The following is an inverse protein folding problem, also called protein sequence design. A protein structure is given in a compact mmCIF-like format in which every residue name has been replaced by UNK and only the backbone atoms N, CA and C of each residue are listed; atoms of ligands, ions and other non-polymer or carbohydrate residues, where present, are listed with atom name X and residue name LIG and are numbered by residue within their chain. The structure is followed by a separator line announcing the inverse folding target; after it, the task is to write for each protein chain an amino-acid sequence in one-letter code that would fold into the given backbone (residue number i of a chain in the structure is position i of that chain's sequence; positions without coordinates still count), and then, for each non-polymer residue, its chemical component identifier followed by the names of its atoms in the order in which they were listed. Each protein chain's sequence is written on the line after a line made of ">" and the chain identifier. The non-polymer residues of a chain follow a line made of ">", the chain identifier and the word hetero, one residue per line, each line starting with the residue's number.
data_IF_003089011173
#
_entry.id   IF_003089011173
#
_cell.length_a   1.000
_cell.length_b   1.000
_cell.length_c   1.000
_cell.angle_alpha   90.00
_cell.angle_beta   90.00
_cell.angle_gamma   90.00
#
_symmetry.space_group_name_H-M   'P 1'
#
loop_
_entity.id
_entity.type
_entity.pdbx_description
1 polymer ?
#
# COMPACT_ATOMS: atom_id res chain seq x y z
N UNK A 1 -12.45 4.33 24.58
CA UNK A 1 -13.15 3.95 23.33
C UNK A 1 -13.05 2.59 23.58
N UNK A 2 -13.70 2.38 22.96
CA UNK A 2 -13.97 0.63 22.57
C UNK A 2 -13.96 1.10 20.60
N UNK A 3 -12.97 0.66 20.31
CA UNK A 3 -12.70 1.04 18.59
C UNK A 3 -12.42 -0.70 17.76
N UNK A 4 -13.19 -0.54 17.05
CA UNK A 4 -13.12 -1.76 16.10
C UNK A 4 -12.29 -1.66 14.66
N UNK A 5 -11.56 -1.96 13.73
CA UNK A 5 -10.94 -2.46 12.71
C UNK A 5 -11.54 -3.25 11.58
N UNK A 6 -11.98 -3.32 10.80
CA UNK A 6 -13.16 -3.92 9.88
C UNK A 6 -11.60 -3.97 8.76
N UNK A 7 -11.15 -5.33 8.90
CA UNK A 7 -9.95 -5.89 8.33
C UNK A 7 -10.39 -7.13 6.92
N UNK A 8 -10.98 -6.34 6.27
CA UNK A 8 -11.30 -7.21 5.14
C UNK A 8 -10.42 -8.36 4.41
N UNK A 9 -9.13 -7.27 4.22
CA UNK A 9 -8.08 -7.80 3.57
C UNK A 9 -6.90 -7.76 4.02
N UNK A 10 -5.68 -8.48 4.47
CA UNK A 10 -4.32 -8.46 5.24
C UNK A 10 -3.61 -6.93 4.62
N UNK A 11 -3.87 -6.53 3.75
CA UNK A 11 -3.07 -5.71 3.56
C UNK A 11 -3.59 -4.02 3.84
N UNK A 12 -4.81 -4.09 4.38
CA UNK A 12 -4.92 -2.80 5.14
C UNK A 12 -3.99 -2.55 6.84
N UNK A 13 -3.45 -3.74 6.93
CA UNK A 13 -2.99 -4.18 8.31
C UNK A 13 -1.77 -3.12 8.75
N UNK A 14 -0.74 -2.86 7.01
CA UNK A 14 -0.29 -1.96 7.55
C UNK A 14 -0.03 -0.31 7.89
N UNK A 15 -1.75 0.13 7.57
CA UNK A 15 -2.18 1.43 7.50
C UNK A 15 -3.05 1.79 8.83
N UNK A 16 -3.74 0.34 9.60
CA UNK A 16 -4.40 0.52 10.71
C UNK A 16 -3.21 0.10 11.87
N UNK A 17 -2.55 -0.56 11.65
CA UNK A 17 -1.75 -1.07 12.47
C UNK A 17 -0.91 0.42 13.91
N UNK A 18 -0.42 1.01 13.19
CA UNK A 18 0.11 2.73 13.27
C UNK A 18 -0.76 3.72 14.30
N UNK A 19 -2.32 3.46 13.52
CA UNK A 19 -3.47 4.09 14.47
C UNK A 19 -3.70 3.20 16.07
N UNK A 20 -3.57 1.96 15.24
CA UNK A 20 -4.22 1.01 16.51
C UNK A 20 -3.24 1.03 17.75
N UNK A 21 -2.24 1.12 17.29
CA UNK A 21 -0.63 1.37 18.52
C UNK A 21 -0.78 2.99 18.90
N UNK A 22 -1.08 3.72 18.62
CA UNK A 22 -1.70 5.01 19.10
C UNK A 22 -2.49 4.90 20.01
N UNK A 23 -3.28 4.29 19.74
CA UNK A 23 -4.68 4.71 20.24
C UNK A 23 -4.99 3.54 21.44
N UNK A 24 -4.30 2.87 21.46
CA UNK A 24 -3.37 1.67 22.46
C UNK A 24 -3.33 2.69 23.60
N UNK A 25 -1.69 3.05 22.84
CA UNK A 25 -0.69 3.99 23.73
C UNK A 25 -1.74 5.13 24.70
N UNK A 26 -2.86 5.52 23.83
CA UNK A 26 -3.94 5.97 24.87
C UNK A 26 -4.91 6.05 26.18
N UNK A 27 -4.73 4.33 26.02
CA UNK A 27 -5.04 3.63 26.64
C UNK A 27 -6.97 3.37 26.37
N UNK A 28 -7.10 3.44 24.89
CA UNK A 28 -7.87 2.87 24.28
C UNK A 28 -8.44 1.24 24.31
N UNK A 29 -9.75 0.62 23.87
CA UNK A 29 -9.87 -0.52 23.57
C UNK A 29 -10.06 -1.02 22.51
N UNK A 30 -8.84 -1.61 21.42
CA UNK A 30 -9.29 -1.62 20.20
C UNK A 30 -8.62 -3.13 19.97
N UNK A 31 -9.77 -3.78 18.54
CA UNK A 31 -9.53 -4.65 18.03
C UNK A 31 -10.07 -4.99 16.42
N UNK A 32 -9.48 -6.11 15.75
CA UNK A 32 -9.68 -6.49 14.35
C UNK A 32 -10.46 -7.48 14.29
N UNK A 33 -11.77 -6.91 13.26
CA UNK A 33 -12.57 -7.84 12.90
C UNK A 33 -12.13 -8.46 11.47
N UNK A 34 -11.56 -9.37 11.51
CA UNK A 34 -11.07 -10.33 10.37
C UNK A 34 -11.80 -11.53 9.74
N UNK A 35 -11.79 -11.13 8.93
CA UNK A 35 -12.88 -12.12 7.71
C UNK A 35 -11.92 -13.81 7.47
N UNK A 36 -12.87 -14.62 7.40
CA UNK A 36 -12.40 -16.22 7.49
C UNK A 36 -12.62 -16.38 5.94
N UNK A 37 -13.31 -15.77 5.23
CA UNK A 37 -14.03 -15.96 3.42
C UNK A 37 -12.58 -15.55 2.91
N UNK A 38 -12.13 -14.46 3.07
CA UNK A 38 -11.50 -13.82 2.07
C UNK A 38 -9.70 -13.61 2.35
N UNK A 39 -9.55 -14.34 3.15
CA UNK A 39 -8.02 -14.41 4.10
C UNK A 39 -7.65 -15.93 4.32
N UNK A 40 -5.91 -15.98 4.02
CA UNK A 40 -5.72 -17.34 4.42
C UNK A 40 -5.34 -17.17 6.20
N UNK A 41 -6.27 -18.03 6.72
CA UNK A 41 -6.34 -17.70 7.70
C UNK A 41 -4.98 -18.31 8.83
N UNK A 42 -4.67 -19.26 8.56
CA UNK A 42 -3.22 -19.32 9.04
C UNK A 42 -2.18 -18.10 9.37
N UNK A 43 -2.00 -17.75 7.85
CA UNK A 43 -1.30 -16.46 7.41
C UNK A 43 -1.67 -15.19 8.70
N UNK A 44 -2.87 -15.22 8.53
CA UNK A 44 -3.45 -13.84 8.77
C UNK A 44 -3.20 -14.02 10.18
N UNK A 45 -3.75 -14.87 11.34
CA UNK A 45 -3.33 -15.52 12.81
C UNK A 45 -1.97 -15.01 12.70
N UNK A 46 -0.51 -16.36 12.90
CA UNK A 46 -0.11 -15.90 12.84
C UNK A 46 0.65 -14.40 12.54
N UNK A 47 0.19 -13.67 11.71
CA UNK A 47 1.17 -12.21 11.56
C UNK A 47 -0.02 -11.37 12.81
N UNK A 48 -1.18 -11.67 13.19
CA UNK A 48 -1.65 -11.27 14.02
C UNK A 48 -1.23 -11.10 15.20
N UNK A 49 -0.92 -12.52 15.73
CA UNK A 49 0.02 -13.03 17.29
C UNK A 49 1.53 -12.59 17.35
N UNK A 50 1.97 -12.18 16.09
CA UNK A 50 3.44 -11.55 16.05
C UNK A 50 3.10 -10.28 16.45
N UNK A 51 2.06 -9.48 16.05
CA UNK A 51 1.97 -8.15 16.26
C UNK A 51 1.48 -7.83 17.62
N UNK A 52 1.13 -8.95 18.48
CA UNK A 52 0.18 -9.24 20.16
C UNK A 52 -0.89 -7.69 19.65
N UNK A 53 -1.88 -8.33 18.71
CA UNK A 53 -3.00 -7.64 18.21
C UNK A 53 -4.04 -8.34 18.31
N UNK A 54 -5.32 -8.11 19.10
CA UNK A 54 -6.53 -8.82 19.37
C UNK A 54 -7.43 -8.65 18.85
N UNK A 55 -7.96 -9.71 17.89
CA UNK A 55 -8.93 -10.09 16.85
C UNK A 55 -9.89 -10.88 17.17
N UNK A 56 -10.98 -10.41 16.33
CA UNK A 56 -12.37 -11.95 16.11
C UNK A 56 -12.71 -12.27 14.80
N UNK A 57 -12.69 -12.97 14.66
CA UNK A 57 -12.83 -13.84 13.41
C UNK A 57 -14.57 -13.63 12.94
N UNK A 58 -15.17 -13.40 11.62
CA UNK A 58 -16.11 -13.29 11.02
C UNK A 58 -16.02 -14.24 9.83
N UNK A 59 -17.19 -14.83 9.27
CA UNK A 59 -17.64 -15.23 8.17
C UNK A 59 -17.58 -14.63 6.97
N UNK A 60 -18.89 -13.56 7.30
CA UNK A 60 -19.17 -12.49 5.96
C UNK A 60 -19.54 -11.26 6.60
N UNK A 61 -19.99 -10.51 5.64
CA UNK A 61 -20.05 -8.93 6.26
C UNK A 61 -21.53 -8.87 6.70
N UNK A 62 -22.19 -10.18 6.78
CA UNK A 62 -23.59 -10.78 7.98
C UNK A 62 -23.10 -10.82 9.12
N UNK A 63 -22.44 -11.65 9.18
CA UNK A 63 -21.70 -11.69 10.61
C UNK A 63 -20.84 -10.19 11.39
N UNK A 64 -20.17 -10.13 10.66
CA UNK A 64 -19.55 -8.83 10.89
C UNK A 64 -20.42 -7.97 11.59
N UNK A 65 -21.97 -7.55 10.93
CA UNK A 65 -22.56 -6.25 11.15
C UNK A 65 -23.52 -6.78 12.38
N UNK A 66 -23.85 -7.83 12.69
CA UNK A 66 -24.57 -8.69 13.60
C UNK A 66 -23.54 -8.35 14.76
N UNK A 67 -22.04 -8.81 14.88
CA UNK A 67 -20.97 -8.47 15.73
C UNK A 67 -21.03 -6.88 16.10
N UNK A 68 -20.91 -5.84 15.21
CA UNK A 68 -21.01 -4.38 14.81
C UNK A 68 -22.25 -3.80 16.08
N UNK A 69 -23.49 -4.21 15.75
CA UNK A 69 -24.70 -3.76 16.30
C UNK A 69 -24.62 -4.83 18.17
N UNK A 70 -24.36 -5.76 18.31
CA UNK A 70 -23.93 -6.44 19.40
C UNK A 70 -23.16 -5.76 20.34
N UNK A 71 -22.17 -5.18 19.97
CA UNK A 71 -20.96 -4.41 20.66
C UNK A 71 -21.01 -2.91 20.55
N UNK A 72 -21.53 -2.54 20.18
CA UNK A 72 -22.04 -1.16 19.59
C UNK A 72 -20.40 -0.20 20.14
N UNK A 73 -19.51 -0.72 19.21
CA UNK A 73 -17.89 0.35 19.92
C UNK A 73 -18.63 1.77 19.25
N UNK A 74 -17.56 2.17 19.86
CA UNK A 74 -17.60 3.69 19.75
C UNK A 74 -17.26 4.51 18.17
N UNK A 75 -15.75 3.51 17.90
CA UNK A 75 -15.68 4.05 16.33
C UNK A 75 -15.65 2.52 15.51
N UNK A 76 -15.83 2.61 14.30
CA UNK A 76 -15.46 1.35 13.57
C UNK A 76 -14.67 1.89 12.48
N UNK A 77 -13.84 1.80 12.27
CA UNK A 77 -12.57 1.89 10.63
C UNK A 77 -13.10 0.55 9.57
N UNK A 78 -13.73 1.14 8.34
CA UNK A 78 -14.19 0.75 7.28
C UNK A 78 -12.74 0.84 6.43
N UNK A 79 -12.34 0.30 5.08
CA UNK A 79 -11.09 0.25 4.28
C UNK A 79 -11.50 0.71 3.26
N UNK A 80 -12.93 -0.24 2.55
CA UNK A 80 -13.57 -0.19 1.63
C UNK A 80 -15.26 0.35 2.26
N UNK A 81 -16.26 -0.20 1.49
CA UNK A 81 -17.56 0.65 1.50
C UNK A 81 -18.28 -0.93 1.83
N UNK A 82 -19.43 -1.14 3.04
CA UNK A 82 -19.83 -2.08 3.72
C UNK A 82 -21.38 -2.17 3.51
N UNK A 83 -21.60 -3.13 3.41
CA UNK A 83 -22.84 -3.70 3.12
C UNK A 83 -24.19 -2.99 3.54
N UNK A 84 -24.00 -3.24 5.17
CA UNK A 84 -24.98 -2.30 6.09
C UNK A 84 -24.60 -1.62 6.69
N UNK A 85 -23.71 -0.39 6.12
CA UNK A 85 -23.21 0.81 6.90
C UNK A 85 -24.24 1.65 7.56
N UNK A 86 -25.58 1.13 6.50
CA UNK A 86 -27.08 2.50 7.24
C UNK A 86 -27.15 1.64 8.66
N UNK A 87 -27.10 0.20 8.64
CA UNK A 87 -27.65 -0.20 9.89
C UNK A 87 -26.74 0.61 10.81
N UNK A 88 -25.28 0.32 10.76
CA UNK A 88 -24.02 0.68 11.87
C UNK A 88 -23.90 1.78 12.18
N UNK A 89 -24.37 2.87 10.96
CA UNK A 89 -23.75 4.69 11.37
C UNK A 89 -25.06 4.95 12.20
N UNK A 90 -26.27 4.32 12.56
CA UNK A 90 -27.17 4.59 13.35
C UNK A 90 -26.64 4.72 14.77
N UNK A 91 -25.67 3.66 15.19
CA UNK A 91 -25.59 3.02 16.22
C UNK A 91 -24.06 3.49 16.27
N UNK A 92 -23.28 3.00 15.96
CA UNK A 92 -21.82 3.78 16.11
C UNK A 92 -21.29 4.26 15.09
N UNK A 93 -20.03 5.80 15.28
CA UNK A 93 -19.54 6.50 14.42
C UNK A 93 -18.56 5.48 13.75
N UNK A 94 -18.19 5.88 12.25
CA UNK A 94 -17.98 5.50 11.46
C UNK A 94 -17.09 6.04 10.92
N UNK A 95 -15.48 4.61 10.71
CA UNK A 95 -14.58 5.70 9.66
C UNK A 95 -14.38 5.41 8.58
N UNK A 96 -13.96 5.97 7.17
CA UNK A 96 -13.30 5.43 5.96
C UNK A 96 -12.00 5.52 5.91
N UNK A 97 -10.91 4.55 6.00
CA UNK A 97 -9.66 5.22 5.69
C UNK A 97 -9.13 4.27 4.46
N UNK A 98 -8.44 5.09 3.04
CA UNK A 98 -8.29 4.16 2.19
C UNK A 98 -6.89 3.34 2.34
N UNK A 99 -6.42 2.34 1.31
CA UNK A 99 -5.74 1.61 1.96
C UNK A 99 -4.60 1.90 0.41
N UNK A 100 -4.45 3.24 -0.05
CA UNK A 100 -3.72 3.09 -0.89
C UNK A 100 -3.58 4.53 -1.56
N UNK A 101 -2.31 5.56 -1.66
CA UNK A 101 -2.47 6.61 -2.68
C UNK A 101 -1.84 7.03 -3.99
N UNK A 102 -2.24 8.04 -3.97
CA UNK A 102 -2.09 8.40 -5.72
C UNK A 102 -3.41 8.89 -6.80
N UNK A 103 -3.61 8.82 -8.15
CA UNK A 103 -4.29 9.70 -9.09
C UNK A 103 -5.80 8.37 -8.79
N UNK A 104 -5.51 7.31 -8.87
CA UNK A 104 -6.51 6.14 -9.18
C UNK A 104 -8.24 6.26 -9.06
N UNK A 105 -8.74 6.31 -10.01
CA UNK A 105 -9.99 6.70 -9.91
C UNK A 105 -11.27 5.95 -8.96
N UNK A 106 -10.72 4.90 -8.68
CA UNK A 106 -11.34 4.04 -7.75
C UNK A 106 -10.78 4.19 -5.89
N UNK A 107 -9.80 5.83 -5.60
CA UNK A 107 -9.51 6.09 -4.54
C UNK A 107 -10.48 7.45 -4.80
N UNK A 108 -11.82 7.80 -5.29
CA UNK A 108 -12.38 9.17 -4.99
C UNK A 108 -13.89 8.07 -4.98
N UNK A 109 -14.17 6.89 -4.80
CA UNK A 109 -15.44 6.69 -4.37
C UNK A 109 -15.85 6.22 -3.53
N UNK A 110 -16.96 6.60 -3.00
CA UNK A 110 -17.57 6.45 -1.56
C UNK A 110 -18.44 5.45 -1.87
N UNK A 111 -18.88 5.16 -0.55
CA UNK A 111 -20.04 3.94 -0.10
C UNK A 111 -21.02 4.93 -0.49
N UNK A 112 -22.65 5.01 -0.97
CA UNK A 112 -23.71 5.42 -0.74
C UNK A 112 -24.15 5.91 0.29
N UNK A 113 -23.86 5.45 1.28
CA UNK A 113 -24.17 5.68 2.57
C UNK A 113 -23.01 6.39 3.30
N UNK A 114 -23.55 7.68 3.80
CA UNK A 114 -22.57 8.49 4.45
C UNK A 114 -21.90 8.20 5.66
N UNK A 115 -20.37 8.18 5.64
CA UNK A 115 -19.91 7.31 6.85
C UNK A 115 -19.74 9.15 8.15
N UNK A 116 -19.51 8.67 9.31
CA UNK A 116 -19.31 10.07 10.19
C UNK A 116 -17.81 10.65 10.03
N UNK A 117 -16.92 10.01 9.24
CA UNK A 117 -15.95 11.08 8.58
C UNK A 117 -14.79 9.84 7.61
N UNK A 118 -14.36 11.00 6.80
CA UNK A 118 -13.78 9.78 5.75
C UNK A 118 -12.28 10.58 6.29
N UNK A 119 -11.06 9.65 6.24
CA UNK A 119 -10.12 10.76 6.45
C UNK A 119 -9.75 10.29 5.10
N UNK A 120 -8.48 11.82 4.73
CA UNK A 120 -7.53 11.75 3.14
C UNK A 120 -6.34 12.28 3.19
N UNK A 121 -5.43 11.81 2.70
CA UNK A 121 -3.88 11.77 2.40
C UNK A 121 -3.82 13.60 1.79
N UNK A 122 -3.50 13.42 0.74
CA UNK A 122 -2.95 15.01 0.30
C UNK A 122 -3.98 15.31 0.09
N UNK A 123 -3.60 16.79 -0.38
CA UNK A 123 -4.62 17.83 -0.55
C UNK A 123 -5.34 18.02 -1.71
N UNK A 124 -4.67 17.69 -3.10
CA UNK A 124 -5.40 17.61 -4.69
C UNK A 124 -6.51 16.72 -4.31
N UNK A 125 -6.62 15.39 -3.31
CA UNK A 125 -7.23 14.34 -2.94
C UNK A 125 -8.48 15.07 -2.10
N UNK A 126 -7.92 15.46 -1.37
CA UNK A 126 -8.70 15.87 -0.35
C UNK A 126 -10.02 16.95 -0.90
N UNK A 127 -9.46 18.12 -1.95
CA UNK A 127 -10.25 19.01 -2.67
C UNK A 127 -10.79 18.78 -3.59
N UNK A 128 -10.81 17.61 -4.51
CA UNK A 128 -11.15 16.81 -5.25
C UNK A 128 -12.43 15.85 -4.86
N UNK A 129 -12.47 15.21 -3.29
CA UNK A 129 -13.46 14.81 -3.19
C UNK A 129 -14.34 15.25 -2.25
N UNK A 130 -14.18 16.26 -1.87
CA UNK A 130 -15.21 17.51 -1.24
C UNK A 130 -16.00 18.24 -2.16
N UNK A 131 -15.25 18.69 -3.55
CA UNK A 131 -15.96 18.98 -4.85
C UNK A 131 -16.87 17.85 -4.82
N UNK A 132 -16.89 16.75 -5.36
CA UNK A 132 -17.79 15.44 -5.72
C UNK A 132 -18.70 14.74 -4.62
N UNK A 133 -18.61 15.50 -3.34
CA UNK A 133 -19.43 15.25 -2.20
C UNK A 133 -19.43 16.13 -1.09
N UNK A 134 -19.95 17.32 -1.12
CA UNK A 134 -20.19 18.55 -0.65
C UNK A 134 -20.73 18.10 0.58
N UNK A 135 -21.09 17.16 0.39
CA UNK A 135 -22.13 16.59 1.84
C UNK A 135 -21.33 16.03 2.90
N UNK A 136 -20.13 15.10 2.69
CA UNK A 136 -19.93 14.19 3.69
C UNK A 136 -18.66 15.02 4.06
N UNK A 137 -18.28 14.36 5.28
CA UNK A 137 -17.09 15.15 5.71
C UNK A 137 -15.71 14.29 5.64
N UNK A 138 -15.01 15.43 5.34
CA UNK A 138 -13.32 14.88 5.17
C UNK A 138 -12.71 15.66 5.65
N UNK A 139 -11.61 14.66 6.06
CA UNK A 139 -10.01 15.54 6.66
C UNK A 139 -9.05 15.07 6.49
N UNK A 140 -8.31 16.20 6.44
CA UNK A 140 -6.80 15.72 6.04
C UNK A 140 -5.96 15.14 7.32
N UNK A 141 -5.34 13.69 7.08
CA UNK A 141 -4.58 13.48 8.24
C UNK A 141 -3.45 13.13 7.87
N UNK A 142 -3.02 12.81 6.53
CA UNK A 142 -1.79 11.91 5.63
C UNK A 142 -1.86 10.64 5.58
N UNK A 143 -0.98 10.15 5.67
CA UNK A 143 -0.82 8.26 5.48
C UNK A 143 -0.46 7.36 6.59
N UNK A 144 -1.10 7.11 7.34
CA UNK A 144 -0.65 6.53 8.28
C UNK A 144 0.22 5.02 8.17
N UNK A 145 0.40 4.86 7.60
CA UNK A 145 1.27 3.57 6.80
C UNK A 145 2.55 4.37 6.99
N UNK A 146 3.25 5.25 6.38
CA UNK A 146 4.24 5.48 6.12
C UNK A 146 4.59 6.53 8.07
N UNK A 147 3.70 6.01 8.74
CA UNK A 147 4.43 7.24 10.01
C UNK A 147 5.50 6.34 10.68
N UNK A 148 5.56 4.70 10.69
CA UNK A 148 6.53 4.31 11.51
C UNK A 148 8.40 4.57 10.31
N UNK A 149 8.25 5.06 9.33
CA UNK A 149 9.35 5.84 8.77
C UNK A 149 9.99 6.80 9.13
N UNK A 150 8.18 7.74 9.12
CA UNK A 150 8.97 9.17 9.75
C UNK A 150 8.99 9.42 10.94
N UNK A 151 8.64 8.30 11.94
CA UNK A 151 8.80 8.43 13.32
C UNK A 151 10.42 7.88 13.87
N UNK A 152 10.70 7.23 13.07
CA UNK A 152 11.78 6.09 12.97
C UNK A 152 11.49 4.95 14.49
N UNK A 153 10.44 4.82 14.49
CA UNK A 153 10.26 3.12 14.45
C UNK A 153 10.44 1.99 13.96
N UNK A 154 10.26 2.29 12.67
CA UNK A 154 10.66 1.15 11.24
C UNK A 154 12.16 1.47 11.19
N UNK A 155 12.54 0.25 11.64
CA UNK A 155 14.21 0.26 10.89
C UNK A 155 14.92 -0.39 10.35
N UNK A 156 13.91 -1.09 9.28
CA UNK A 156 14.04 -1.93 7.99
C UNK A 156 14.36 -2.68 8.32
N UNK A 157 15.00 -3.39 6.91
CA UNK A 157 15.58 -5.00 6.70
C UNK A 157 16.98 -5.14 7.50
N UNK A 158 17.28 -5.78 8.17
CA UNK A 158 18.68 -6.33 8.24
C UNK A 158 19.10 -7.61 6.75
N UNK A 159 19.96 -6.45 5.86
CA UNK A 159 20.17 -6.98 4.93
C UNK A 159 21.45 -8.13 5.22
N UNK A 160 22.03 -7.92 6.41
CA UNK A 160 22.81 -8.87 6.65
C UNK A 160 22.48 -10.75 6.87
N UNK A 161 21.16 -10.66 8.00
CA UNK A 161 20.02 -11.65 8.08
C UNK A 161 19.64 -12.13 7.17
N UNK A 162 19.68 -11.19 6.13
CA UNK A 162 18.70 -11.80 4.79
C UNK A 162 19.50 -12.58 3.69
N UNK A 163 21.53 -12.65 4.38
CA UNK A 163 22.30 -12.74 3.42
C UNK A 163 22.74 -12.26 1.81
N UNK A 164 22.54 -10.96 2.28
CA UNK A 164 22.59 -9.78 1.20
C UNK A 164 24.09 -8.78 1.95
N UNK A 165 24.80 -7.95 1.02
CA UNK A 165 26.05 -6.81 1.74
C UNK A 165 25.59 -5.87 1.66
N UNK A 166 25.46 -5.59 2.73
CA UNK A 166 24.80 -4.27 3.43
C UNK A 166 25.81 -3.19 2.96
N UNK A 167 27.03 -3.17 1.99
CA UNK A 167 27.85 -1.90 1.71
C UNK A 167 27.13 -1.97 0.32
N UNK A 168 26.20 -2.82 -0.51
CA UNK A 168 25.98 -2.33 -1.33
C UNK A 168 24.47 -1.57 -1.49
N UNK A 169 24.57 -0.48 -2.78
CA UNK A 169 22.85 -0.36 -2.80
C UNK A 169 21.71 -0.91 -3.18
N UNK A 170 20.49 -0.76 -2.55
CA UNK A 170 19.71 -2.02 -2.97
C UNK A 170 18.19 -1.21 -3.52
N UNK A 171 18.06 -1.98 -4.35
CA UNK A 171 16.96 -2.27 -5.65
C UNK A 171 16.32 -2.69 -4.65
N UNK A 172 14.31 -2.02 -4.49
CA UNK A 172 13.11 -2.78 -4.72
C UNK A 172 12.72 -2.58 -5.60
N UNK A 173 12.07 -4.18 -6.37
CA UNK A 173 11.50 -4.32 -7.06
C UNK A 173 9.79 -4.89 -6.84
N UNK A 174 9.00 -3.86 -6.83
CA UNK A 174 7.50 -3.93 -5.98
C UNK A 174 6.68 -3.68 -7.19
N UNK A 175 6.92 -4.76 -8.39
CA UNK A 175 5.71 -5.01 -9.12
C UNK A 175 4.23 -5.20 -8.85
N UNK A 176 3.26 -4.51 -9.50
CA UNK A 176 1.63 -5.25 -9.08
C UNK A 176 1.48 -6.18 -9.71
N UNK A 177 -0.08 -6.99 -9.74
CA UNK A 177 -0.25 -7.90 -10.26
C UNK A 177 -0.69 -8.19 -11.51
N UNK A 178 -1.36 -6.48 -11.70
CA UNK A 178 -1.78 -6.33 -13.06
C UNK A 178 -2.02 -4.59 -13.40
N UNK A 179 -1.53 -4.00 -14.35
CA UNK A 179 -0.61 -4.89 -15.20
C UNK A 179 0.28 -4.61 -14.55
N UNK A 180 1.48 -5.74 -15.33
CA UNK A 180 2.89 -6.51 -14.30
C UNK A 180 4.17 -5.88 -15.55
N UNK A 181 5.39 -5.66 -15.04
CA UNK A 181 6.77 -5.89 -16.04
C UNK A 181 7.10 -7.28 -15.55
N UNK A 182 6.82 -7.87 -14.36
CA UNK A 182 7.96 -9.37 -14.00
C UNK A 182 7.32 -10.06 -15.52
N UNK A 183 7.15 -10.44 -16.60
CA UNK A 183 6.86 -11.31 -17.81
C UNK A 183 8.17 -10.55 -18.70
N UNK A 184 8.16 -9.50 -18.29
CA UNK A 184 8.97 -8.47 -18.94
C UNK A 184 10.94 -9.12 -18.75
N UNK A 185 10.93 -9.36 -17.67
CA UNK A 185 12.59 -9.39 -16.96
C UNK A 185 13.20 -10.75 -17.09
N UNK A 186 13.96 -10.92 -17.72
CA UNK A 186 15.10 -12.04 -18.29
C UNK A 186 15.11 -12.90 -16.79
N UNK A 187 14.77 -14.25 -16.93
CA UNK A 187 15.49 -15.00 -15.53
C UNK A 187 16.52 -14.88 -14.94
N UNK A 188 17.68 -14.28 -15.89
CA UNK A 188 19.16 -14.37 -15.40
C UNK A 188 19.25 -12.91 -14.88
N UNK A 189 18.34 -11.97 -15.03
CA UNK A 189 17.94 -10.38 -14.79
C UNK A 189 18.94 -9.95 -13.14
N UNK A 190 19.43 -10.84 -12.25
CA UNK A 190 19.72 -10.60 -11.27
C UNK A 190 21.21 -10.48 -11.18
N UNK A 191 21.91 -11.53 -11.96
CA UNK A 191 23.73 -11.34 -12.63
C UNK A 191 24.18 -9.92 -13.38
N UNK A 192 23.02 -9.31 -14.46
CA UNK A 192 23.24 -8.24 -14.72
C UNK A 192 23.06 -7.00 -13.64
N UNK A 193 23.17 -7.41 -12.75
CA UNK A 193 22.99 -6.16 -11.43
C UNK A 193 23.29 -6.94 -10.36
N UNK A 194 24.40 -7.59 -10.33
CA UNK A 194 25.15 -8.12 -9.06
C UNK A 194 25.96 -7.25 -8.65
N UNK A 195 26.57 -5.70 -9.20
CA UNK A 195 26.46 -4.93 -8.16
C UNK A 195 25.71 -4.11 -7.15
N UNK A 196 24.60 -4.82 -6.97
CA UNK A 196 23.33 -4.06 -6.21
C UNK A 196 22.86 -5.35 -5.40
N UNK A 197 22.60 -4.96 -4.58
CA UNK A 197 21.34 -5.66 -3.51
C UNK A 197 19.87 -5.54 -4.61
N UNK A 198 19.27 -6.80 -4.51
CA UNK A 198 17.81 -6.59 -4.88
C UNK A 198 16.92 -7.13 -3.99
N UNK A 199 15.83 -6.52 -3.54
CA UNK A 199 14.95 -6.53 -2.74
C UNK A 199 13.32 -7.17 -3.94
N UNK A 200 12.72 -8.21 -3.70
CA UNK A 200 12.03 -8.38 -4.52
C UNK A 200 10.70 -8.57 -4.13
N UNK A 201 9.30 -7.76 -3.94
CA UNK A 201 8.31 -7.59 -2.95
C UNK A 201 7.16 -7.28 -3.82
N UNK A 202 6.67 -8.90 -4.68
CA UNK A 202 5.47 -8.78 -5.62
C UNK A 202 4.38 -8.52 -4.25
N UNK A 203 3.17 -8.27 -5.17
CA UNK A 203 1.74 -8.77 -4.57
C UNK A 203 1.52 -9.89 -3.88
N UNK A 204 0.93 -9.97 -2.91
CA UNK A 204 0.41 -11.60 -2.18
C UNK A 204 -0.70 -12.05 -3.47
N UNK A 205 -1.21 -11.76 -4.06
CA UNK A 205 -2.01 -12.23 -5.23
C UNK A 205 -1.19 -13.30 -5.94
N UNK A 206 0.10 -12.31 -6.71
CA UNK A 206 1.04 -13.02 -7.62
C UNK A 206 1.55 -14.13 -6.95
N UNK A 207 1.71 -14.33 -5.88
CA UNK A 207 2.05 -15.04 -4.99
C UNK A 207 1.10 -16.61 -4.58
N UNK A 208 -0.27 -16.04 -4.43
CA UNK A 208 -1.69 -16.78 -3.86
C UNK A 208 -2.34 -17.65 -4.79
N UNK A 209 -2.09 -17.37 -6.25
CA UNK A 209 -3.46 -17.76 -7.28
C UNK A 209 -2.40 -18.39 -8.24
N UNK A 210 -2.73 -19.70 -8.84
CA UNK A 210 -2.51 -20.29 -9.96
C UNK A 210 -2.38 -20.26 -11.36
N UNK A 211 -3.34 -18.77 -11.82
CA UNK A 211 -3.34 -18.21 -12.84
C UNK A 211 -1.97 -17.06 -13.21
N UNK A 212 -1.29 -17.22 -12.09
CA UNK A 212 0.51 -16.35 -11.98
C UNK A 212 1.49 -17.50 -11.44
N UNK A 213 0.96 -18.82 -11.87
CA UNK A 213 2.18 -19.67 -12.11
C UNK A 213 3.11 -19.68 -12.64
N UNK A 214 3.68 -19.12 -13.71
CA UNK A 214 4.78 -18.52 -14.34
C UNK A 214 5.38 -17.43 -14.29
N UNK A 215 4.98 -16.55 -13.62
CA UNK A 215 5.55 -15.39 -12.38
C UNK A 215 6.11 -15.97 -11.53
N UNK A 216 5.50 -17.11 -10.86
CA UNK A 216 5.45 -17.73 -9.62
C UNK A 216 7.06 -18.62 -9.97
N UNK A 217 7.31 -19.14 -10.69
CA UNK A 217 8.29 -19.99 -11.44
C UNK A 217 9.84 -18.80 -11.33
N UNK A 218 9.31 -17.97 -12.25
CA UNK A 218 10.27 -17.21 -12.65
C UNK A 218 10.63 -16.12 -11.52
N UNK A 219 10.30 -15.87 -10.39
CA UNK A 219 10.26 -15.30 -8.87
C UNK A 219 10.45 -16.56 -8.13
N UNK A 220 10.46 -17.72 -8.40
CA UNK A 220 11.26 -18.75 -7.72
C UNK A 220 12.66 -19.03 -7.96
N UNK A 221 13.24 -19.04 -9.59
CA UNK A 221 14.25 -18.92 -9.98
C UNK A 221 15.45 -17.97 -10.14
N UNK A 222 14.95 -16.41 -9.31
CA UNK A 222 15.83 -15.14 -9.12
C UNK A 222 16.32 -15.69 -7.55
N UNK A 223 15.77 -16.06 -6.57
CA UNK A 223 16.26 -16.66 -5.21
C UNK A 223 17.38 -17.59 -5.39
N UNK A 224 18.22 -17.75 -6.62
CA UNK A 224 18.88 -18.75 -6.40
C UNK A 224 20.67 -17.85 -6.65
N UNK A 225 20.26 -16.34 -6.86
CA UNK A 225 21.23 -15.43 -7.20
C UNK A 225 21.44 -14.73 -5.06
N UNK A 226 22.89 -14.60 -5.27
CA UNK A 226 23.12 -14.22 -3.69
C UNK A 226 23.04 -12.68 -3.69
N UNK A 227 22.56 -11.87 -4.35
CA UNK A 227 22.40 -10.84 -4.43
C UNK A 227 21.32 -9.92 -4.41
N UNK A 228 19.51 -11.50 -4.08
CA UNK A 228 18.53 -11.33 -4.12
C UNK A 228 17.60 -11.50 -3.23
N UNK A 229 16.76 -10.84 -2.35
CA UNK A 229 15.82 -11.46 -1.39
C UNK A 229 14.66 -11.36 -1.85
N UNK A 230 13.84 -12.28 -2.11
CA UNK A 230 12.74 -12.55 -2.27
C UNK A 230 11.52 -12.89 -1.06
N UNK A 231 10.90 -11.92 -0.96
CA UNK A 231 9.73 -11.54 -0.06
C UNK A 231 8.84 -12.60 0.46
N UNK A 232 8.31 -13.44 1.47
CA UNK A 232 7.65 -14.78 1.44
C UNK A 232 6.15 -13.70 1.43
N UNK A 233 5.07 -14.83 1.86
CA UNK A 233 3.80 -14.40 1.51
C UNK A 233 3.72 -14.00 3.26
N UNK A 234 4.30 -14.46 4.43
CA UNK A 234 4.08 -13.54 5.51
C UNK A 234 4.98 -12.39 6.06
N UNK A 235 5.52 -11.97 5.14
CA UNK A 235 6.17 -10.83 4.89
C UNK A 235 5.27 -9.73 4.09
N UNK A 236 4.02 -9.50 4.72
CA UNK A 236 2.92 -8.91 4.33
C UNK A 236 2.99 -7.15 4.13
N UNK A 237 3.31 -6.86 4.96
CA UNK A 237 3.85 -5.31 4.87
C UNK A 237 4.92 -5.11 3.75
N UNK A 238 5.01 -3.92 3.27
CA UNK A 238 5.56 -3.63 2.39
C UNK A 238 6.75 -1.90 2.91
N UNK A 239 6.26 -1.79 4.04
CA UNK A 239 6.98 -0.45 5.23
C UNK A 239 8.52 -1.01 5.64
N UNK A 240 9.02 -1.70 5.72
CA UNK A 240 10.50 -2.09 5.80
C UNK A 240 11.38 -2.29 4.31
N UNK A 241 10.41 -2.45 3.86
CA UNK A 241 11.43 -2.50 2.13
C UNK A 241 11.63 -1.21 1.39
N UNK A 242 10.68 -0.19 2.04
CA UNK A 242 10.69 1.23 1.32
C UNK A 242 11.79 1.43 2.17
N UNK A 243 11.69 1.21 3.61
CA UNK A 243 12.59 2.24 4.49
C UNK A 243 13.87 1.46 4.23
N UNK A 244 14.26 0.60 3.48
CA UNK A 244 15.63 -0.28 3.66
C UNK A 244 16.03 0.26 2.06
N UNK A 245 15.42 0.43 1.12
CA UNK A 245 15.88 0.44 -0.52
C UNK A 245 16.01 1.78 -0.50
N UNK A 246 16.98 2.07 -1.70
CA UNK A 246 17.70 3.38 -1.89
C UNK A 246 16.71 3.79 -3.10
N UNK A 247 16.56 2.61 -4.04
CA UNK A 247 15.46 2.97 -5.40
C UNK A 247 14.82 1.90 -5.53
N UNK A 248 13.09 2.56 -6.28
CA UNK A 248 12.43 1.90 -6.32
C UNK A 248 12.21 1.61 -7.52
N UNK A 249 11.30 0.04 -8.39
CA UNK A 249 11.04 -0.09 -9.22
C UNK A 249 9.89 -0.43 -9.11
N UNK A 250 9.04 -0.22 -10.42
CA UNK A 250 7.70 -0.40 -10.10
C UNK A 250 6.70 -0.36 -11.18
N UNK A 251 5.40 -0.11 -11.31
CA UNK A 251 4.84 0.21 -12.67
C UNK A 251 3.53 0.76 -11.94
N UNK A 252 2.39 1.16 -12.67
CA UNK A 252 1.04 1.78 -12.39
C UNK A 252 0.20 1.19 -10.61
N UNK A 253 1.29 1.78 -10.03
CA UNK A 253 1.35 1.15 -8.53
C UNK A 253 0.86 2.74 -7.56
N UNK A 254 0.29 2.28 -6.73
CA UNK A 254 0.75 3.44 -4.96
C UNK A 254 1.87 3.32 -4.55
N UNK A 255 2.72 2.42 -4.83
CA UNK A 255 4.18 2.13 -4.06
C UNK A 255 4.75 2.94 -4.57
N UNK A 256 4.77 3.42 -5.74
CA UNK A 256 5.81 4.79 -6.46
C UNK A 256 5.16 5.94 -5.52
N UNK A 257 4.36 6.62 -5.43
CA UNK A 257 3.88 7.53 -4.46
C UNK A 257 4.04 7.61 -2.86
N UNK A 258 4.17 6.01 -2.26
CA UNK A 258 4.69 5.68 -0.95
C UNK A 258 6.17 6.15 -1.16
N UNK A 259 6.55 5.19 -2.01
CA UNK A 259 7.96 5.81 -2.36
C UNK A 259 9.12 6.88 -2.67
N UNK A 260 7.90 7.74 -3.43
CA UNK A 260 8.73 8.93 -3.78
C UNK A 260 8.35 9.42 -2.47
N UNK A 261 7.65 9.91 -1.13
CA UNK A 261 7.33 10.14 -0.14
C UNK A 261 8.42 10.51 0.76
N UNK A 262 9.48 9.23 0.37
CA UNK A 262 10.31 9.21 1.58
C UNK A 262 11.75 9.73 1.19
N UNK A 263 11.28 10.73 -0.30
CA UNK A 263 12.08 11.84 -1.14
C UNK A 263 13.30 10.49 -1.74
N UNK A 264 13.03 9.75 -1.99
CA UNK A 264 14.22 8.36 -2.39
C UNK A 264 13.77 8.23 -3.94
N UNK A 265 14.45 7.58 -4.86
CA UNK A 265 14.58 7.63 -6.68
C UNK A 265 13.70 6.39 -6.95
N UNK A 266 12.79 6.76 -7.99
CA UNK A 266 11.88 6.08 -8.32
C UNK A 266 12.10 5.38 -9.84
N UNK A 267 12.05 4.50 -10.26
CA UNK A 267 12.01 3.93 -11.83
C UNK A 267 10.85 3.34 -12.36
N UNK A 268 10.29 3.98 -13.41
CA UNK A 268 8.53 3.41 -13.71
C UNK A 268 8.95 2.91 -15.19
N UNK A 269 8.49 1.52 -14.60
CA UNK A 269 8.42 0.25 -16.19
C UNK A 269 7.27 0.99 -16.92
N UNK A 270 8.21 1.85 -18.20
CA UNK A 270 6.62 1.68 -19.36
C UNK A 270 5.97 0.41 -20.14
N UNK A 271 6.75 -1.01 -19.65
CA UNK A 271 7.20 -1.93 -20.74
C UNK A 271 6.19 -2.32 -19.46
N UNK A 272 5.33 -3.56 -19.61
CA UNK A 272 4.09 -4.76 -19.04
C UNK A 272 3.47 -5.03 -19.79
N UNK A 273 3.16 -6.59 -19.74
CA UNK A 273 2.42 -7.42 -19.83
C UNK A 273 1.15 -7.15 -19.39
N UNK A 274 -0.34 -6.50 -20.53
CA UNK A 274 -1.49 -6.37 -19.94
C UNK A 274 -1.74 -7.65 -19.99
N UNK A 275 -2.95 -7.95 -19.14
CA UNK A 275 -4.13 -9.32 -19.44
C UNK A 275 -5.12 -9.23 -21.25
N UNK A 276 -5.30 -10.13 -21.36
CA UNK A 276 -6.17 -9.90 -22.95
C UNK A 276 -7.60 -8.94 -22.84
N UNK A 277 -7.88 -8.92 -21.66
CA UNK A 277 -9.05 -8.19 -21.32
C UNK A 277 -8.93 -7.19 -21.24
N UNK A 278 -7.77 -6.39 -21.56
CA UNK A 278 -7.26 -5.06 -21.56
C UNK A 278 -6.38 -4.90 -23.26
N UNK A 279 -6.58 -5.69 -24.26
CA UNK A 279 -5.58 -5.52 -25.35
C UNK A 279 -6.89 -5.21 -26.39
N UNK A 280 -6.03 -4.76 -27.66
CA UNK A 280 -7.15 -4.42 -28.38
C UNK A 280 -8.33 -3.58 -28.47
N UNK A 281 -9.71 -4.23 -28.84
CA UNK A 281 -10.66 -3.75 -28.74
C UNK A 281 -10.94 -3.28 -27.15
N UNK A 282 -10.39 -3.79 -25.84
CA UNK A 282 -10.55 -3.32 -24.80
C UNK A 282 -9.64 -2.53 -24.42
N UNK A 283 -8.85 -1.89 -24.66
CA UNK A 283 -8.00 -0.91 -24.29
C UNK A 283 -8.56 0.08 -23.07
N UNK A 284 -9.79 0.36 -23.72
CA UNK A 284 -10.24 1.39 -23.33
C UNK A 284 -11.16 0.91 -21.34
N UNK A 285 -10.89 -0.15 -21.25
CA UNK A 285 -10.97 -0.74 -19.84
C UNK A 285 -9.69 -0.45 -19.31
N UNK A 286 -8.44 -0.60 -19.85
CA UNK A 286 -7.48 0.36 -18.82
C UNK A 286 -7.48 1.40 -18.58
N UNK A 287 -7.90 1.93 -19.94
CA UNK A 287 -8.16 3.64 -19.91
C UNK A 287 -9.05 4.13 -18.18
N UNK A 288 -10.38 3.53 -18.30
CA UNK A 288 -11.12 3.46 -17.46
C UNK A 288 -10.84 2.74 -15.80
N UNK A 289 -10.05 2.23 -15.53
CA UNK A 289 -9.55 1.31 -14.37
C UNK A 289 -7.94 2.71 -13.99
N UNK A 290 -7.25 2.81 -14.73
CA UNK A 290 -5.70 3.55 -14.26
C UNK A 290 -5.99 4.97 -14.46
N UNK A 291 -7.31 5.52 -15.16
CA UNK A 291 -7.34 6.83 -15.85
C UNK A 291 -6.57 7.38 -16.97
N UNK A 292 -7.16 8.05 -17.26
CA UNK A 292 -6.55 9.36 -18.61
C UNK A 292 -5.07 10.14 -17.72
N UNK A 293 -5.10 10.27 -16.42
CA UNK A 293 -4.14 10.66 -15.82
C UNK A 293 -3.16 9.93 -15.14
N UNK A 294 -2.72 8.59 -15.82
CA UNK A 294 -1.38 7.89 -16.14
C UNK A 294 -0.52 8.52 -16.09
N UNK A 295 -1.01 10.07 -17.01
CA UNK A 295 0.36 10.83 -17.48
C UNK A 295 1.00 11.88 -16.06
N UNK A 296 -0.18 11.67 -15.17
CA UNK A 296 0.61 12.25 -13.64
C UNK A 296 1.57 11.39 -13.14
N UNK A 297 1.65 10.25 -13.77
CA UNK A 297 3.06 9.72 -13.17
C UNK A 297 4.41 9.97 -14.05
N UNK A 298 4.33 10.93 -14.89
CA UNK A 298 5.62 11.03 -15.90
C UNK A 298 6.75 11.54 -14.95
N UNK A 299 6.16 12.91 -14.15
CA UNK A 299 7.17 13.43 -13.49
C UNK A 299 7.91 12.72 -12.16
N UNK A 300 6.69 12.15 -12.04
CA UNK A 300 7.61 11.33 -10.31
C UNK A 300 8.97 10.81 -10.15
N UNK A 301 9.63 10.55 -11.66
CA UNK A 301 10.70 9.56 -11.33
C UNK A 301 11.55 9.12 -12.77
N UNK A 302 12.26 8.93 -13.05
CA UNK A 302 12.64 8.09 -14.50
C UNK A 302 12.12 7.01 -15.03
N UNK A 303 11.61 6.82 -16.54
CA UNK A 303 10.90 5.94 -17.27
C UNK A 303 12.27 4.69 -18.06
N UNK A 304 11.59 4.33 -17.79
CA UNK A 304 12.47 3.04 -18.77
C UNK A 304 11.39 2.33 -19.63
N UNK A 305 11.52 2.82 -20.85
CA UNK A 305 10.54 2.46 -21.79
C UNK A 305 10.94 0.79 -22.26
N UNK A 306 11.68 0.05 -22.05
CA UNK A 306 12.20 -1.27 -22.16
C UNK A 306 13.12 -1.78 -21.56
N UNK A 307 13.22 -3.25 -20.92
CA UNK A 307 14.04 -3.65 -19.47
C UNK A 307 15.51 -3.75 -20.27
N UNK A 308 16.07 -3.32 -21.63
CA UNK A 308 17.46 -3.13 -21.62
C UNK A 308 18.36 -1.45 -21.48
N UNK A 309 17.31 -0.17 -21.02
CA UNK A 309 17.44 0.74 -20.73
C UNK A 309 17.01 0.45 -18.92
N UNK A 310 17.18 -0.22 -18.69
CA UNK A 310 16.64 0.19 -17.23
C UNK A 310 18.07 -0.03 -16.16
N UNK A 311 18.82 -1.13 -16.19
CA UNK A 311 20.61 -0.45 -15.95
C UNK A 311 20.85 0.73 -15.82
N UNK A 312 20.99 1.30 -16.53
CA UNK A 312 21.67 2.63 -16.84
C UNK A 312 20.88 4.19 -16.37
N UNK A 313 19.30 3.47 -16.62
CA UNK A 313 18.38 4.85 -15.61
C UNK A 313 18.40 4.67 -14.62
N UNK A 314 18.61 2.95 -13.70
CA UNK A 314 18.51 3.01 -12.24
C UNK A 314 20.18 3.50 -11.67
N UNK A 315 21.13 3.32 -12.37
CA UNK A 315 22.61 3.92 -12.26
C UNK A 315 22.42 5.29 -12.00
N UNK A 316 21.91 6.17 -12.89
CA UNK A 316 21.53 7.84 -12.81
C UNK A 316 20.93 8.03 -11.58
N UNK A 317 19.99 7.14 -11.54
CA UNK A 317 19.19 7.68 -10.50
C UNK A 317 19.66 7.30 -8.82
N UNK A 318 20.56 6.49 -8.86
CA UNK A 318 21.32 6.45 -7.59
C UNK A 318 22.54 7.21 -7.38
N UNK A 319 23.25 7.91 -8.54
CA UNK A 319 24.45 8.71 -8.43
C UNK A 319 23.86 10.07 -8.93
N UNK A 320 22.61 10.08 -9.00
CA UNK A 320 21.78 11.56 -9.11
C UNK A 320 20.43 11.44 -8.27
N UNK A 321 20.26 11.01 -6.98
CA UNK A 321 19.10 10.94 -6.27
C UNK A 321 18.06 12.41 -6.19
N UNK A 322 18.76 13.44 -6.85
CA UNK A 322 17.74 14.70 -6.81
C UNK A 322 17.40 14.81 -8.04
N UNK A 323 17.23 14.20 -8.93
CA UNK A 323 17.02 14.56 -10.46
C UNK A 323 15.43 14.95 -10.27
N UNK A 324 14.76 14.10 -9.82
CA UNK A 324 13.04 13.90 -9.64
C UNK A 324 12.65 14.48 -8.68
N UNK A 325 13.39 15.19 -7.21
CA UNK A 325 13.52 15.99 -6.61
C UNK A 325 12.16 16.68 -5.99
N UNK A 326 11.95 17.78 -6.68
CA UNK A 326 10.62 19.07 -6.70
C UNK A 326 9.53 18.13 -7.15
N UNK A 327 9.82 17.40 -8.26
CA UNK A 327 8.03 17.17 -8.41
C UNK A 327 7.92 15.43 -7.36
N UNK A 328 8.94 14.72 -6.95
CA UNK A 328 8.64 13.80 -5.83
C UNK A 328 7.55 15.08 -4.65
N UNK A 329 8.38 16.09 -4.02
CA UNK A 329 8.13 16.76 -3.11
C UNK A 329 6.39 17.59 -3.90
N UNK A 330 6.21 17.83 -4.68
CA UNK A 330 4.74 18.11 -5.11
C UNK A 330 3.68 17.30 -5.20
N UNK A 331 4.08 15.92 -5.77
CA UNK A 331 3.05 15.11 -5.76
C UNK A 331 3.36 14.23 -4.33
N UNK A 332 3.84 14.41 -3.61
CA UNK A 332 3.80 14.33 -1.79
C UNK A 332 2.98 14.80 -1.27
N UNK A 333 2.62 16.48 -1.30
CA UNK A 333 1.93 17.07 -1.09
C UNK A 333 0.10 16.96 -1.60
N UNK A 334 0.82 17.17 -2.89
CA UNK A 334 -0.96 16.67 -3.60
C UNK A 334 -1.62 15.12 -3.53
N UNK A 335 -0.98 14.42 -3.28
CA UNK A 335 -1.31 12.42 -2.70
C UNK A 335 -1.20 12.17 -1.63
N UNK A 336 0.20 11.96 -1.24
CA UNK A 336 0.08 11.63 0.31
C UNK A 336 0.10 12.08 1.83
N UNK A 337 -0.01 14.02 1.35
CA UNK A 337 -0.04 14.98 2.76
C UNK A 337 1.48 15.04 3.26
N UNK A 338 1.55 15.14 5.05
CA UNK A 338 1.81 15.32 5.04
C UNK A 338 2.92 14.38 5.82
N UNK A 339 3.94 14.63 5.41
CA UNK A 339 5.53 12.99 5.61
C UNK A 339 5.95 13.56 7.47
N UNK A 340 5.14 13.74 8.40
CA UNK A 340 5.85 13.73 9.45
C UNK A 340 6.02 12.70 10.44
N UNK A 341 5.30 11.55 10.08
CA UNK A 341 5.19 10.45 10.95
C UNK A 341 4.02 10.71 11.86
N UNK A 342 2.96 11.63 12.13
CA UNK A 342 1.85 11.89 12.55
C UNK A 342 0.62 11.94 12.23
N UNK A 343 0.20 10.99 10.94
CA UNK A 343 -1.24 11.41 10.37
C UNK A 343 -2.07 10.43 11.66
N UNK A 344 -1.21 9.11 12.10
CA UNK A 344 -1.90 8.32 13.35
C UNK A 344 -2.16 9.01 14.70
N UNK A 345 -1.31 10.06 15.06
CA UNK A 345 -1.85 11.28 16.30
C UNK A 345 -2.94 11.73 15.82
N UNK A 346 -2.98 12.43 14.28
CA UNK A 346 -4.29 13.46 13.94
C UNK A 346 -5.57 12.20 13.74
N UNK A 347 -4.91 11.34 13.69
CA UNK A 347 -6.92 10.41 13.74
C UNK A 347 -7.03 9.76 15.03
N UNK A 348 -6.04 9.97 16.16
CA UNK A 348 -6.51 9.88 17.31
C UNK A 348 -6.99 10.89 18.16
N UNK A 349 -6.32 12.26 17.60
CA UNK A 349 -7.10 13.63 18.40
C UNK A 349 -8.57 13.55 17.85
N UNK A 350 -8.60 13.21 16.45
CA UNK A 350 -9.88 13.67 15.79
C UNK A 350 -11.01 12.70 16.58
N UNK A 351 -10.57 11.75 16.71
CA UNK A 351 -11.84 10.47 17.41
C UNK A 351 -11.73 10.76 18.76
N UNK A 352 -11.21 11.31 19.81
CA UNK A 352 -11.03 11.50 21.20
C UNK A 352 -12.09 13.02 21.01
N UNK A 353 -11.82 13.97 20.41
CA UNK A 353 -12.50 15.21 20.28
C UNK A 353 -13.95 15.16 19.40
N UNK A 354 -14.18 14.13 18.81
CA UNK A 354 -15.79 14.27 18.34
C UNK A 354 -16.40 12.74 18.60
#
# INVERSE_FOLDING_TARGET
>A
MNILFDVLNIYYIPQYFPVWRELKKRGHNCSLIVYSKKNDKNLLASTLENLDISYTWVHDDSEAKDLYLTQKPDWIFFGNEFAFLDEIHQKSKTVQMGHGVGPKPSYYRKSDTPMTVRFMEGEVRLKKIEEMYPKDKFVQVGFSKLDPIFDETEQGLDLAKLGLDPSKKTILYAPTFNPTSLGCFPKNWPSEFSEYNILVKVHSLTLSRDRYKKDQERIQAWKQYSNVYVAGVDEFSLVPFLKTADVLISEASSTLFEFAALDKPVVICDFYDLKWSYKGIFKYRFAKRFGADSVIYKELGAHAANYKKLKPIIQDEIENPKNYKNNRRKYNIDHVGPTDGKASIRIADYLENN
#
